data_IF_960649299457
#
_entry.id   IF_960649299457
#
_cell.length_a   1.000
_cell.length_b   1.000
_cell.length_c   1.000
_cell.angle_alpha   90.00
_cell.angle_beta   90.00
_cell.angle_gamma   90.00
#
_symmetry.space_group_name_H-M   'P 1'
#
loop_
_entity.id
_entity.type
_entity.pdbx_description
1 polymer ?
#
# COMPACT_ATOMS: atom_id res chain seq x y z
N UNK A 1 6.23 7.70 -7.16
CA UNK A 1 7.84 7.44 -6.44
C UNK A 1 8.58 8.07 -7.09
N UNK A 2 9.17 8.34 -5.95
CA UNK A 2 10.29 9.21 -6.10
C UNK A 2 11.66 8.15 -7.25
N UNK A 3 12.13 8.39 -7.91
CA UNK A 3 13.16 7.43 -9.33
C UNK A 3 14.69 7.97 -8.85
N UNK A 4 15.11 9.14 -8.11
CA UNK A 4 16.36 9.51 -8.28
C UNK A 4 17.17 8.98 -7.18
N UNK A 5 16.09 7.78 -6.08
CA UNK A 5 16.65 7.32 -5.06
C UNK A 5 16.81 5.70 -5.43
N UNK A 6 16.87 5.21 -6.83
CA UNK A 6 16.16 3.94 -7.14
C UNK A 6 17.54 3.98 -7.84
N UNK A 7 18.23 2.12 -7.78
CA UNK A 7 19.59 1.95 -8.64
C UNK A 7 18.33 1.54 -9.74
N UNK A 8 19.95 1.56 -10.82
CA UNK A 8 19.61 0.96 -12.38
C UNK A 8 19.24 -0.15 -12.38
N UNK A 9 19.98 -1.26 -11.34
CA UNK A 9 19.51 -2.54 -11.41
C UNK A 9 18.37 -3.10 -11.43
N UNK A 10 17.07 -2.09 -10.55
CA UNK A 10 15.96 -2.14 -10.22
C UNK A 10 14.92 -1.50 -10.86
N UNK A 11 15.09 -0.71 -12.10
CA UNK A 11 14.59 -0.05 -12.48
C UNK A 11 13.50 -0.92 -13.34
N UNK A 12 13.40 -2.63 -13.04
CA UNK A 12 12.96 -3.38 -13.40
C UNK A 12 12.39 -4.57 -12.45
N UNK A 13 11.51 -4.76 -11.82
CA UNK A 13 10.83 -5.37 -10.61
C UNK A 13 10.11 -6.55 -10.67
N UNK A 14 10.02 -7.50 -10.82
CA UNK A 14 8.97 -8.90 -10.35
C UNK A 14 9.08 -9.15 -9.21
N UNK A 15 8.11 -9.56 -8.51
CA UNK A 15 8.55 -10.26 -7.20
C UNK A 15 7.12 -10.80 -6.65
N UNK A 16 7.21 -11.34 -5.95
CA UNK A 16 5.62 -12.35 -5.21
C UNK A 16 5.18 -11.24 -3.83
N UNK A 17 4.17 -11.10 -3.40
CA UNK A 17 3.45 -10.31 -2.70
C UNK A 17 3.58 -10.83 -1.38
N UNK A 18 4.13 -9.61 0.00
CA UNK A 18 3.79 -9.98 1.25
C UNK A 18 3.04 -9.25 1.64
N UNK A 19 1.94 -9.43 2.06
CA UNK A 19 1.08 -8.23 2.09
C UNK A 19 0.96 -7.96 3.69
N UNK A 20 0.49 -6.84 4.32
CA UNK A 20 1.08 -6.31 5.64
C UNK A 20 -0.60 -5.11 5.92
N UNK A 21 -1.33 -5.27 6.72
CA UNK A 21 -2.54 -4.45 6.82
C UNK A 21 -1.74 -3.28 7.71
N UNK A 22 -0.86 -3.04 8.43
CA UNK A 22 -0.46 -1.90 8.97
C UNK A 22 1.08 -1.93 8.40
N UNK A 23 2.03 -0.94 8.60
CA UNK A 23 3.21 -0.36 9.41
C UNK A 23 4.03 -1.26 10.16
N UNK A 24 3.44 -1.48 10.98
CA UNK A 24 3.69 -2.17 12.46
C UNK A 24 4.06 -3.62 12.46
N UNK A 25 3.00 -4.29 11.94
CA UNK A 25 3.11 -5.57 10.89
C UNK A 25 4.01 -6.00 9.71
N UNK A 26 4.40 -5.34 9.08
CA UNK A 26 5.36 -4.93 7.82
C UNK A 26 7.03 -5.09 8.12
N UNK A 27 6.79 -4.13 9.65
CA UNK A 27 8.24 -3.64 9.91
C UNK A 27 8.91 -4.86 11.24
N UNK A 28 7.76 -5.52 12.02
CA UNK A 28 7.97 -6.90 12.09
C UNK A 28 8.55 -8.00 11.38
N UNK A 29 7.56 -8.28 10.21
CA UNK A 29 7.87 -8.57 9.40
C UNK A 29 9.31 -9.10 8.58
N UNK A 30 10.43 -7.79 8.54
CA UNK A 30 11.55 -7.25 7.76
C UNK A 30 11.78 -7.95 8.91
N UNK A 31 11.71 -7.03 10.29
CA UNK A 31 12.90 -7.42 11.48
C UNK A 31 12.70 -8.76 11.37
N UNK A 32 11.90 -9.90 11.78
CA UNK A 32 11.68 -11.26 11.90
C UNK A 32 12.41 -12.05 10.67
N UNK A 33 12.29 -11.24 9.96
CA UNK A 33 13.24 -12.17 8.32
C UNK A 33 12.04 -13.11 7.61
N UNK A 34 10.39 -12.79 7.70
CA UNK A 34 9.72 -13.05 6.98
C UNK A 34 10.04 -12.47 5.90
N UNK A 35 10.15 -11.50 5.50
CA UNK A 35 10.87 -10.67 4.07
C UNK A 35 12.14 -11.28 3.69
N UNK A 36 12.56 -11.66 2.71
CA UNK A 36 13.47 -11.99 2.10
C UNK A 36 13.69 -11.52 0.55
N UNK A 37 15.13 -11.61 -0.02
CA UNK A 37 15.27 -10.95 -1.36
C UNK A 37 14.31 -11.42 -2.50
N UNK A 38 13.70 -10.25 -3.39
CA UNK A 38 12.97 -11.12 -4.05
C UNK A 38 11.85 -10.60 -3.91
N UNK A 39 11.20 -10.28 -2.93
CA UNK A 39 9.85 -10.25 -2.40
C UNK A 39 9.18 -8.53 -2.49
N UNK A 40 8.05 -8.28 -3.11
CA UNK A 40 7.41 -7.16 -2.93
C UNK A 40 6.64 -6.87 -1.94
N UNK A 41 6.70 -6.19 -0.71
CA UNK A 41 6.03 -5.61 0.48
C UNK A 41 4.84 -4.62 0.12
N UNK A 42 3.38 -5.02 0.48
CA UNK A 42 2.51 -4.61 0.03
C UNK A 42 2.09 -3.88 1.43
N UNK A 43 1.85 -3.17 1.33
CA UNK A 43 1.37 -2.22 2.83
C UNK A 43 0.07 -1.45 2.80
N UNK A 44 -1.25 -2.42 3.23
CA UNK A 44 -2.25 -1.50 2.62
C UNK A 44 -3.41 -1.17 3.71
N UNK A 45 -4.45 0.12 3.24
CA UNK A 45 -4.95 0.25 4.79
C UNK A 45 -4.18 1.89 5.34
N UNK A 46 -3.59 2.20 4.89
CA UNK A 46 -2.42 3.26 4.95
C UNK A 46 -2.86 4.52 4.55
N UNK A 47 -3.88 4.51 3.70
CA UNK A 47 -4.43 5.75 2.78
C UNK A 47 -4.97 6.72 3.61
N UNK A 48 -5.47 8.07 2.80
CA UNK A 48 -6.49 8.86 3.16
C UNK A 48 -7.54 7.98 4.31
N UNK A 49 -8.44 7.51 3.88
CA UNK A 49 -9.25 6.75 4.32
C UNK A 49 -8.99 5.64 5.37
N UNK A 50 -7.76 5.08 4.92
CA UNK A 50 -7.92 3.73 5.25
C UNK A 50 -6.81 3.80 6.79
N UNK A 51 -6.24 4.69 7.03
CA UNK A 51 -5.17 5.00 7.97
C UNK A 51 -6.13 5.65 9.11
N UNK A 52 -7.01 6.65 9.33
CA UNK A 52 -6.49 7.49 8.22
C UNK A 52 -5.87 8.55 8.34
N UNK A 53 -5.42 9.26 7.76
CA UNK A 53 -5.03 10.27 7.42
C UNK A 53 -3.06 9.94 6.40
N UNK A 54 -3.24 9.10 6.14
CA UNK A 54 -2.09 8.49 5.72
C UNK A 54 -1.20 9.21 5.83
N UNK A 55 -0.67 8.49 6.69
CA UNK A 55 0.80 8.52 7.90
C UNK A 55 2.09 8.26 6.63
N UNK A 56 2.59 9.20 7.47
CA UNK A 56 4.62 8.97 6.38
C UNK A 56 4.83 7.48 7.61
N UNK A 57 5.23 6.80 6.43
CA UNK A 57 5.91 5.56 7.13
C UNK A 57 7.71 5.83 6.53
N UNK A 58 8.30 5.66 7.46
CA UNK A 58 9.97 5.48 7.33
C UNK A 58 10.36 4.56 8.03
N UNK A 59 10.12 3.37 8.79
CA UNK A 59 10.69 2.39 8.96
C UNK A 59 10.49 1.43 8.30
N UNK A 60 9.46 0.72 7.47
CA UNK A 60 9.48 -0.08 6.56
C UNK A 60 11.21 -0.01 5.38
N UNK A 61 11.15 1.35 4.97
CA UNK A 61 12.07 1.35 4.35
C UNK A 61 13.48 1.91 4.83
N UNK A 62 13.87 2.16 6.24
CA UNK A 62 14.75 2.14 7.07
C UNK A 62 15.36 0.55 7.29
N UNK A 63 14.68 0.02 7.75
CA UNK A 63 14.27 -1.60 8.20
C UNK A 63 14.89 -2.63 7.02
N UNK A 64 14.30 -2.47 5.85
CA UNK A 64 14.90 -3.15 4.72
C UNK A 64 15.79 -2.66 4.35
N UNK A 65 16.56 -1.55 4.29
CA UNK A 65 18.05 -1.05 3.85
C UNK A 65 18.78 -1.50 5.32
N UNK A 66 18.88 -1.27 6.27
CA UNK A 66 19.18 -1.81 7.27
C UNK A 66 19.48 -3.64 7.11
N UNK A 67 18.42 -4.47 7.04
CA UNK A 67 18.34 -6.07 6.51
C UNK A 67 19.40 -6.22 4.75
N UNK A 68 19.91 -5.14 4.08
CA UNK A 68 20.26 -5.65 2.99
C UNK A 68 19.52 -5.59 2.11
N UNK A 69 18.46 -5.86 2.17
CA UNK A 69 17.21 -5.72 1.11
C UNK A 69 17.04 -4.87 0.51
N UNK A 70 17.50 -3.35 0.96
CA UNK A 70 16.87 -2.21 0.05
C UNK A 70 17.34 -1.72 -1.36
N UNK A 71 18.14 -2.96 -1.90
CA UNK A 71 17.54 -3.24 -3.64
C UNK A 71 17.23 -4.70 -3.79
N UNK A 72 17.04 -5.78 -3.00
CA UNK A 72 16.62 -6.89 -3.46
C UNK A 72 14.98 -6.64 -3.68
N UNK A 73 14.50 -5.68 -2.75
CA UNK A 73 12.82 -5.90 -2.53
C UNK A 73 12.16 -4.92 -3.14
N UNK A 74 10.62 -4.65 -3.28
CA UNK A 74 10.12 -3.44 -3.38
C UNK A 74 9.13 -2.91 -2.19
N UNK A 75 8.64 -1.82 -2.01
CA UNK A 75 7.66 -1.32 -0.69
C UNK A 75 6.30 -1.02 -1.70
N UNK A 76 5.27 -1.01 -1.48
CA UNK A 76 4.16 -1.03 -2.21
C UNK A 76 2.87 -0.37 -1.27
N UNK A 77 2.51 0.96 -1.13
CA UNK A 77 1.58 1.08 -0.31
C UNK A 77 0.85 2.34 -0.68
N UNK A 78 -0.46 2.10 -0.40
CA UNK A 78 -1.78 3.38 -0.33
C UNK A 78 -1.67 4.63 0.49
N UNK A 79 -0.77 4.38 1.68
CA UNK A 79 -0.11 5.46 2.36
C UNK A 79 1.05 6.44 1.51
N UNK A 80 1.74 6.89 2.42
CA UNK A 80 2.86 7.42 1.92
C UNK A 80 4.68 7.49 2.78
N UNK A 81 5.62 7.41 1.63
CA UNK A 81 6.74 7.83 2.11
C UNK A 81 7.26 8.97 2.84
N UNK A 82 8.43 9.07 3.31
CA UNK A 82 9.42 9.76 3.60
C UNK A 82 10.04 10.69 2.66
N UNK A 83 10.47 12.16 2.67
CA UNK A 83 11.02 12.37 1.14
C UNK A 83 12.55 12.08 1.36
N UNK A 84 13.31 10.90 2.84
CA UNK A 84 14.51 10.62 3.31
C UNK A 84 14.33 9.02 2.61
N UNK A 85 12.89 8.31 1.76
CA UNK A 85 12.92 6.91 1.46
C UNK A 85 14.04 7.12 -0.17
N UNK A 86 14.59 5.86 0.37
CA UNK A 86 15.28 5.37 -1.07
C UNK A 86 14.88 3.93 -0.84
N UNK A 87 15.37 3.65 -2.87
CA UNK A 87 15.11 2.10 -3.07
C UNK A 87 13.88 2.01 -3.78
N UNK A 88 12.99 0.99 -4.06
CA UNK A 88 12.02 0.77 -4.65
C UNK A 88 10.95 0.89 -4.13
N UNK A 89 10.75 2.40 -3.60
CA UNK A 89 9.34 2.39 -2.82
C UNK A 89 8.25 3.33 -3.83
N UNK A 90 7.06 2.36 -3.60
CA UNK A 90 5.82 3.47 -4.11
C UNK A 90 4.65 3.48 -3.55
N UNK A 91 4.54 4.70 -2.87
CA UNK A 91 3.38 5.32 -2.32
C UNK A 91 2.17 5.88 -3.06
N UNK A 92 1.38 6.05 -2.48
CA UNK A 92 0.10 7.11 -2.98
C UNK A 92 -0.91 5.73 -3.71
N UNK A 93 -0.39 4.54 -3.82
CA UNK A 93 -1.67 3.61 -4.83
C UNK A 93 -2.90 3.94 -4.12
N UNK A 94 -3.44 4.43 -5.82
CA UNK A 94 -5.01 5.03 -5.91
C UNK A 94 -5.62 4.24 -6.85
N UNK A 95 -7.10 3.92 -6.59
CA UNK A 95 -7.41 3.77 -5.38
C UNK A 95 -6.87 2.77 -3.99
N UNK A 96 -7.26 3.61 -2.97
CA UNK A 96 -6.64 2.73 -1.98
C UNK A 96 -7.31 1.83 -1.57
N UNK A 97 -6.76 1.08 -1.06
CA UNK A 97 -7.35 -0.19 -0.27
C UNK A 97 -8.84 -0.30 0.68
N UNK A 98 -9.40 0.86 1.25
CA UNK A 98 -10.24 1.21 2.38
C UNK A 98 -11.44 1.84 0.92
N UNK A 99 -10.81 1.99 -0.05
CA UNK A 99 -12.13 2.86 -1.34
C UNK A 99 -12.37 1.76 -1.97
N UNK A 100 -11.68 -0.09 -2.30
CA UNK A 100 -11.85 -0.63 -2.93
C UNK A 100 -10.78 -1.06 -4.30
N UNK A 101 -9.82 -0.14 -4.19
CA UNK A 101 -8.51 -0.08 -4.75
C UNK A 101 -8.43 -1.56 -5.42
N UNK A 102 -7.58 -1.81 -6.31
CA UNK A 102 -7.02 -3.45 -6.15
C UNK A 102 -5.78 -3.62 -5.56
N UNK A 103 -5.18 -2.95 -4.55
CA UNK A 103 -4.57 -2.80 -3.32
C UNK A 103 -5.03 -4.14 -2.67
N UNK A 104 -6.26 -4.26 -2.63
CA UNK A 104 -7.41 -4.24 -1.15
C UNK A 104 -7.36 -6.00 -1.48
N UNK A 105 -6.93 -6.22 -2.79
CA UNK A 105 -7.22 -7.93 -3.14
C UNK A 105 -6.28 -8.85 -3.50
N UNK A 106 -4.98 -7.90 -3.04
CA UNK A 106 -3.66 -8.77 -3.22
C UNK A 106 -3.67 -9.43 -2.19
N UNK A 107 -2.85 -10.57 -2.02
CA UNK A 107 -2.67 -11.83 -1.65
C UNK A 107 -1.28 -12.59 -1.57
N UNK A 108 -0.94 -13.25 -0.56
CA UNK A 108 0.41 -13.62 -0.51
C UNK A 108 0.98 -14.38 -1.21
N UNK A 109 1.87 -13.86 -2.16
CA UNK A 109 2.25 -14.36 -3.30
C UNK A 109 1.86 -14.65 -4.86
N UNK A 110 0.82 -12.99 -4.78
CA UNK A 110 0.85 -12.78 -6.24
C UNK A 110 1.97 -12.37 -6.67
N UNK A 111 2.19 -12.47 -7.95
CA UNK A 111 3.37 -11.95 -8.49
C UNK A 111 2.81 -10.13 -9.18
N UNK A 112 3.71 -9.52 -8.75
CA UNK A 112 3.90 -8.09 -9.01
C UNK A 112 5.08 -7.16 -10.07
N UNK A 113 4.53 -7.20 -11.01
CA UNK A 113 5.54 -6.01 -12.03
C UNK A 113 5.45 -5.09 -12.07
N UNK A 114 6.67 -4.75 -11.81
CA UNK A 114 7.07 -2.86 -11.94
C UNK A 114 8.16 -2.63 -12.90
N UNK A 115 7.86 -2.16 -13.74
CA UNK A 115 8.69 -1.19 -14.73
C UNK A 115 8.51 0.11 -15.24
N UNK A 116 9.83 0.92 -14.24
CA UNK A 116 9.63 1.99 -14.25
C UNK A 116 10.14 3.07 -15.42
N UNK A 117 10.43 2.36 -16.27
CA UNK A 117 11.02 3.36 -17.62
C UNK A 117 9.49 3.42 -18.39
N UNK A 118 8.59 2.24 -18.43
CA UNK A 118 7.25 2.49 -19.12
C UNK A 118 6.37 2.89 -18.19
N UNK A 119 6.44 3.43 -16.83
CA UNK A 119 5.54 3.56 -15.86
C UNK A 119 4.71 2.85 -15.34
N UNK A 120 5.09 1.46 -15.53
CA UNK A 120 3.58 0.27 -15.05
C UNK A 120 3.77 -0.16 -14.16
N UNK A 121 2.94 -0.95 -13.43
CA UNK A 121 2.76 -1.35 -12.26
C UNK A 121 1.66 -2.55 -12.83
N UNK A 122 1.61 -3.94 -12.80
CA UNK A 122 0.93 -4.69 -12.98
C UNK A 122 0.88 -6.01 -11.39
N UNK A 123 -0.14 -5.76 -11.16
CA UNK A 123 -0.81 -7.15 -10.53
C UNK A 123 -1.00 -8.57 -11.71
N UNK A 124 0.13 -9.48 -11.72
CA UNK A 124 -0.36 -10.10 -12.64
C UNK A 124 -1.29 -11.44 -12.20
N UNK A 125 -2.52 -11.47 -12.73
CA UNK A 125 -3.88 -12.05 -12.24
C UNK A 125 -4.47 -11.97 -13.48
N UNK A 126 -5.50 -12.15 -13.55
CA UNK A 126 -6.69 -12.22 -14.95
C UNK A 126 -7.54 -11.70 -14.48
N UNK A 127 -8.19 -11.10 -15.60
CA UNK A 127 -9.27 -10.29 -14.75
C UNK A 127 -10.51 -11.19 -14.06
N UNK A 128 -10.32 -12.44 -14.59
CA UNK A 128 -11.64 -13.25 -13.38
C UNK A 128 -10.83 -13.34 -12.43
N UNK A 129 -9.95 -13.52 -11.74
CA UNK A 129 -9.44 -13.51 -10.60
C UNK A 129 -9.61 -12.08 -9.97
N UNK A 130 -9.27 -11.29 -10.28
CA UNK A 130 -9.61 -9.96 -10.07
C UNK A 130 -11.06 -9.85 -9.69
N UNK A 131 -11.88 -9.98 -10.54
CA UNK A 131 -13.85 -9.96 -10.39
C UNK A 131 -14.23 -10.70 -9.40
N UNK A 132 -13.47 -12.24 -9.35
CA UNK A 132 -14.13 -13.34 -7.32
C UNK A 132 -13.16 -12.74 -6.75
N UNK A 133 -12.47 -11.97 -6.69
CA UNK A 133 -11.52 -11.67 -5.20
C UNK A 133 -11.69 -10.17 -4.56
N UNK A 134 -12.71 -9.42 -5.99
CA UNK A 134 -13.55 -8.43 -5.74
C UNK A 134 -15.00 -8.33 -5.18
N UNK A 135 -15.44 -9.53 -5.70
CA UNK A 135 -16.83 -10.46 -5.14
C UNK A 135 -16.71 -10.39 -3.53
N UNK A 136 -15.19 -11.47 -3.37
CA UNK A 136 -15.24 -12.39 -2.26
C UNK A 136 -15.17 -10.87 -0.99
N UNK A 137 -14.32 -9.88 -1.56
CA UNK A 137 -14.62 -8.64 -0.09
C UNK A 137 -15.55 -7.85 -0.20
N UNK A 138 -16.53 -7.78 -1.54
CA UNK A 138 -17.86 -7.31 -1.21
C UNK A 138 -18.54 -8.23 0.06
N UNK A 139 -18.51 -9.24 -0.44
CA UNK A 139 -19.10 -10.27 0.33
C UNK A 139 -19.03 -10.42 2.00
N UNK A 140 -18.21 -9.47 2.38
CA UNK A 140 -17.60 -9.26 3.42
C UNK A 140 -18.74 -8.33 4.09
N UNK A 141 -19.73 -7.61 3.60
CA UNK A 141 -20.80 -6.99 4.04
C UNK A 141 -20.40 -5.82 4.70
N UNK A 142 -20.59 -5.29 5.98
CA UNK A 142 -20.00 -3.79 6.57
C UNK A 142 -18.39 -4.09 7.12
N UNK A 143 -18.01 -5.46 6.94
CA UNK A 143 -16.52 -5.06 6.73
C UNK A 143 -15.55 -5.43 5.64
N UNK A 144 -16.15 -5.26 4.18
CA UNK A 144 -16.06 -5.02 3.30
C UNK A 144 -14.87 -3.78 2.94
N UNK A 145 -13.84 -4.31 2.37
CA UNK A 145 -12.83 -3.09 2.08
C UNK A 145 -12.26 -2.35 3.72
N UNK A 146 -12.23 -3.45 4.81
CA UNK A 146 -11.61 -3.01 6.01
C UNK A 146 -10.35 -4.00 6.46
N UNK A 147 -8.81 -3.98 7.05
CA UNK A 147 -8.55 -4.54 7.64
C UNK A 147 -9.02 -5.76 8.24
N UNK A 148 -8.35 -6.91 8.34
CA UNK A 148 -9.17 -8.32 8.81
C UNK A 148 -8.54 -8.22 10.10
N UNK A 149 -7.91 -8.48 10.60
CA UNK A 149 -7.08 -8.68 12.26
C UNK A 149 -6.48 -7.22 12.49
N UNK A 150 -6.83 -5.89 12.62
CA UNK A 150 -6.31 -4.58 12.83
C UNK A 150 -7.26 -3.99 13.94
N UNK A 151 -6.91 -4.01 15.08
CA UNK A 151 -7.53 -3.09 16.09
C UNK A 151 -7.07 -2.03 16.54
N UNK A 152 -7.46 -1.08 15.92
CA UNK A 152 -7.00 0.21 16.62
C UNK A 152 -8.10 1.37 16.73
N UNK A 153 -8.02 2.41 18.02
CA UNK A 153 -9.07 3.48 18.19
C UNK A 153 -9.04 4.67 17.09
N UNK A 154 -9.78 4.43 16.29
CA UNK A 154 -9.73 5.88 15.39
C UNK A 154 -10.24 6.91 16.60
N UNK A 155 -9.93 7.94 16.64
CA UNK A 155 -10.85 9.07 17.15
C UNK A 155 -11.70 9.60 15.88
N UNK A 156 -12.85 10.46 17.33
CA UNK A 156 -13.70 11.15 16.00
C UNK A 156 -13.37 12.20 15.30
N UNK A 157 -11.82 13.04 15.07
CA UNK A 157 -11.57 13.91 14.37
C UNK A 157 -10.84 13.20 12.96
N UNK A 158 -10.40 11.57 13.26
CA UNK A 158 -10.09 11.25 11.89
C UNK A 158 -10.96 10.13 11.64
N UNK A 159 -11.68 10.06 12.28
CA UNK A 159 -13.33 9.56 11.18
C UNK A 159 -14.04 10.77 10.74
N UNK A 160 -13.97 11.64 10.90
CA UNK A 160 -14.78 12.96 10.26
C UNK A 160 -13.59 13.25 8.98
N UNK A 161 -12.32 13.13 9.47
CA UNK A 161 -11.40 13.39 8.12
C UNK A 161 -11.62 12.29 6.64
N UNK A 162 -11.72 11.25 7.03
CA UNK A 162 -11.76 10.05 6.50
C UNK A 162 -12.99 9.73 5.78
N UNK A 163 -14.61 10.41 6.43
CA UNK A 163 -15.71 10.53 5.38
C UNK A 163 -15.40 11.84 4.63
N UNK A 164 -14.24 12.23 4.76
CA UNK A 164 -14.55 13.72 3.56
C UNK A 164 -13.07 13.81 2.54
N UNK A 165 -12.18 12.61 3.11
CA UNK A 165 -11.32 12.74 2.26
C UNK A 165 -11.02 12.00 1.14
N UNK A 166 -10.87 12.71 -0.16
CA UNK A 166 -10.56 12.32 -1.59
C UNK A 166 -9.57 11.84 -1.32
N UNK A 167 -9.36 10.73 -3.01
CA UNK A 167 -8.08 9.52 -3.16
C UNK A 167 -6.26 10.36 -3.45
N UNK A 168 -5.45 10.02 -3.07
CA UNK A 168 -4.56 10.72 -2.40
C UNK A 168 -4.35 11.28 -4.36
N UNK A 169 -4.36 10.56 -5.24
CA UNK A 169 -4.04 10.96 -6.64
C UNK A 169 -4.85 12.35 -7.03
N UNK A 170 -6.27 12.85 -6.30
CA UNK A 170 -6.52 14.59 -6.06
C UNK A 170 -5.98 15.38 -5.07
N UNK A 171 -4.96 14.90 -4.06
CA UNK A 171 -4.65 15.58 -3.59
C UNK A 171 -4.54 15.42 -1.72
N UNK A 172 -5.81 14.35 -1.62
CA UNK A 172 -6.32 13.59 -0.02
C UNK A 172 -7.21 15.09 0.27
N UNK A 173 -7.78 16.07 -0.59
CA UNK A 173 -8.31 17.16 -0.02
C UNK A 173 -9.41 16.67 0.99
N UNK A 174 -10.41 17.55 1.12
CA UNK A 174 -11.35 17.37 1.71
C UNK A 174 -12.84 17.52 0.65
N UNK A 175 -13.69 16.57 0.55
CA UNK A 175 -14.82 16.76 -0.39
C UNK A 175 -15.89 17.44 0.40
N UNK A 176 -16.22 18.95 -0.15
CA UNK A 176 -16.97 19.97 0.58
C UNK A 176 -18.65 19.67 0.49
N UNK A 177 -18.53 18.88 -0.97
CA UNK A 177 -20.37 18.39 -0.83
C UNK A 177 -20.65 17.76 -0.55
N UNK A 178 -20.21 16.77 0.58
CA UNK A 178 -20.45 15.52 1.53
C UNK A 178 -20.88 16.85 2.42
N UNK A 179 -20.92 17.74 2.93
CA UNK A 179 -21.74 18.52 3.65
C UNK A 179 -22.36 19.34 3.68
N UNK A 180 -23.39 19.00 2.50
CA UNK A 180 -24.29 19.98 1.73
C UNK A 180 -24.00 21.36 1.11
N UNK A 181 -23.26 20.94 0.44
CA UNK A 181 -22.66 22.76 -0.44
C UNK A 181 -22.56 22.01 -1.81
#
# INVERSE_FOLDING_TARGET
>A
MKTAGVDDSILKFTGPAKVYESQDAAVDAILGGKVVAGDVVVIRYEGPKGGPGMQEMLYPTTFLKSMGLGKACALITDGRFSGGTSGLSIGHVSPEAASGGNIAIIEDGDMIAIDIPNRGIQLQLSDAEIAARREAQEARGDKAWTPKDRERQVSFALRAYASLATSADKGAVRDKSKLGG
#
